data_IF_303997700885
#
_entry.id   IF_303997700885
#
_cell.length_a   1.000
_cell.length_b   1.000
_cell.length_c   1.000
_cell.angle_alpha   90.00
_cell.angle_beta   90.00
_cell.angle_gamma   90.00
#
_symmetry.space_group_name_H-M   'P 1'
#
loop_
_entity.id
_entity.type
_entity.pdbx_description
1 polymer ?
#
# COMPACT_ATOMS: atom_id res chain seq x y z
N UNK A 1 34.81 67.69 -16.41
CA UNK A 1 33.38 66.52 -15.17
C UNK A 1 33.32 65.39 -15.81
N UNK A 2 33.55 64.26 -14.48
CA UNK A 2 32.68 62.63 -15.73
C UNK A 2 32.03 62.12 -14.10
N UNK A 3 30.69 61.87 -14.58
CA UNK A 3 29.70 61.12 -13.76
C UNK A 3 29.56 59.91 -13.96
N UNK A 4 30.41 59.23 -13.06
CA UNK A 4 29.50 57.58 -13.19
C UNK A 4 28.51 57.45 -12.93
N UNK A 5 27.11 57.20 -13.41
CA UNK A 5 26.09 56.78 -12.81
C UNK A 5 25.86 55.11 -12.02
N UNK A 6 26.32 54.81 -10.34
CA UNK A 6 26.40 54.24 -9.74
C UNK A 6 24.33 53.95 -10.17
N UNK A 7 24.32 52.66 -10.58
CA UNK A 7 22.75 52.03 -10.98
C UNK A 7 22.46 51.64 -9.80
N UNK A 8 20.98 51.87 -9.52
CA UNK A 8 20.56 51.66 -8.12
C UNK A 8 19.96 49.97 -8.42
N UNK A 9 20.92 49.16 -7.75
CA UNK A 9 21.05 47.39 -7.51
C UNK A 9 19.16 47.31 -7.78
N UNK A 10 19.26 46.22 -8.85
CA UNK A 10 17.56 46.16 -9.53
C UNK A 10 16.87 45.20 -8.58
N UNK A 11 16.70 46.07 -7.93
CA UNK A 11 15.79 45.18 -6.55
C UNK A 11 14.11 46.00 -7.30
N UNK A 12 13.34 44.92 -7.77
CA UNK A 12 12.74 45.70 -7.80
C UNK A 12 11.18 44.82 -6.40
N UNK A 13 10.89 45.57 -5.73
CA UNK A 13 10.08 45.67 -4.44
C UNK A 13 8.75 44.55 -4.59
N UNK A 14 8.04 44.94 -6.00
CA UNK A 14 6.97 44.11 -6.50
C UNK A 14 7.60 42.78 -6.60
N UNK A 15 8.46 42.23 -6.98
CA UNK A 15 8.66 40.76 -7.12
C UNK A 15 8.71 40.08 -5.64
N UNK A 16 8.92 40.63 -4.68
CA UNK A 16 8.99 40.10 -3.67
C UNK A 16 7.25 39.47 -3.33
N UNK A 17 6.18 39.79 -3.55
CA UNK A 17 5.01 40.22 -3.09
C UNK A 17 4.31 38.87 -3.97
N UNK A 18 4.78 38.52 -5.27
CA UNK A 18 4.52 37.11 -6.02
C UNK A 18 4.94 36.03 -5.49
N UNK A 19 6.04 35.88 -4.64
CA UNK A 19 6.61 34.97 -4.41
C UNK A 19 6.09 34.51 -2.84
N UNK A 20 5.96 35.26 -2.09
CA UNK A 20 5.32 35.10 -0.54
C UNK A 20 3.55 34.92 -1.22
N UNK A 21 3.35 34.91 -1.88
CA UNK A 21 1.58 34.18 -2.47
C UNK A 21 2.08 33.19 -2.92
N UNK A 22 2.71 32.73 -3.39
CA UNK A 22 3.04 31.53 -4.42
C UNK A 22 3.65 30.32 -3.10
N UNK A 23 4.60 31.03 -2.16
CA UNK A 23 4.83 30.03 -1.00
C UNK A 23 3.75 29.34 -0.06
N UNK A 24 2.96 30.33 0.37
CA UNK A 24 1.43 30.33 1.25
C UNK A 24 0.74 29.15 1.17
N UNK A 25 0.69 28.81 -0.29
CA UNK A 25 -0.23 27.75 -1.33
C UNK A 25 0.53 25.90 -0.91
N UNK A 26 1.65 25.84 -0.38
CA UNK A 26 2.37 25.02 -0.04
C UNK A 26 1.98 24.09 1.91
N UNK A 27 0.86 25.20 2.60
CA UNK A 27 0.30 24.31 3.30
C UNK A 27 0.07 23.37 2.65
N UNK A 28 0.05 21.93 3.05
CA UNK A 28 -0.44 20.66 2.67
C UNK A 28 -1.78 20.88 3.33
N UNK A 29 -2.89 21.05 2.77
CA UNK A 29 -3.85 20.79 3.25
C UNK A 29 -4.14 19.15 3.57
N UNK A 30 -4.43 19.24 5.01
CA UNK A 30 -4.33 17.39 6.21
C UNK A 30 -5.67 17.25 4.93
N UNK A 31 -4.85 15.99 3.98
CA UNK A 31 -5.94 15.34 3.41
C UNK A 31 -5.84 13.66 4.39
N UNK A 32 -6.94 13.31 4.62
CA UNK A 32 -7.16 12.00 5.79
C UNK A 32 -7.11 11.24 4.67
N UNK A 33 -5.85 10.35 5.16
CA UNK A 33 -5.45 8.92 4.31
C UNK A 33 -5.40 7.79 5.45
N UNK A 34 -6.37 7.05 4.67
CA UNK A 34 -5.99 5.81 5.24
C UNK A 34 -5.14 4.74 5.06
N UNK A 35 -4.46 4.22 5.72
CA UNK A 35 -3.25 3.38 5.61
C UNK A 35 -2.96 2.20 6.08
N UNK A 36 -2.45 1.49 5.44
CA UNK A 36 -2.42 -0.17 6.29
C UNK A 36 -1.42 -0.09 7.66
N UNK A 37 -1.85 -0.33 9.06
CA UNK A 37 -1.25 -0.42 10.39
C UNK A 37 0.25 -1.07 9.83
N UNK A 38 0.91 -1.06 10.14
CA UNK A 38 2.47 -1.73 10.21
C UNK A 38 2.22 -2.91 10.69
N UNK A 39 1.40 -3.53 11.58
CA UNK A 39 1.35 -4.69 12.27
C UNK A 39 0.56 -5.34 11.04
N UNK A 40 -0.68 -4.75 10.66
CA UNK A 40 -1.21 -5.41 9.12
C UNK A 40 0.04 -5.95 8.15
N UNK A 41 0.93 -4.66 7.82
CA UNK A 41 1.83 -5.53 6.74
C UNK A 41 2.73 -6.36 6.98
N UNK A 42 3.30 -6.46 8.58
CA UNK A 42 3.82 -7.84 9.01
C UNK A 42 3.00 -9.43 9.09
N UNK A 43 1.99 -9.05 9.18
CA UNK A 43 0.74 -9.82 9.29
C UNK A 43 0.53 -10.61 7.80
N UNK A 44 0.39 -9.52 6.91
CA UNK A 44 0.49 -10.04 5.52
C UNK A 44 2.03 -10.73 5.16
N UNK A 45 3.15 -10.34 5.97
CA UNK A 45 4.20 -11.45 4.96
C UNK A 45 4.22 -12.69 5.21
N UNK A 46 3.09 -13.48 6.81
CA UNK A 46 3.40 -14.38 7.42
C UNK A 46 2.28 -15.26 6.68
N UNK A 47 2.20 -14.58 5.28
CA UNK A 47 1.72 -15.57 4.41
C UNK A 47 2.60 -16.25 3.86
N UNK A 48 3.72 -16.34 3.66
CA UNK A 48 4.52 -17.26 3.41
C UNK A 48 4.42 -19.04 3.85
N UNK A 49 3.09 -19.32 4.00
CA UNK A 49 2.66 -20.78 3.89
C UNK A 49 2.65 -20.98 2.51
N UNK A 50 3.91 -20.77 1.58
CA UNK A 50 4.21 -21.27 -0.02
C UNK A 50 3.89 -22.84 -0.11
N UNK A 51 5.36 -23.02 0.34
CA UNK A 51 5.97 -24.46 0.17
C UNK A 51 5.10 -25.43 0.84
N UNK A 52 4.54 -25.59 2.69
CA UNK A 52 3.56 -26.77 2.90
C UNK A 52 2.44 -26.75 1.80
N UNK A 53 2.01 -25.46 1.34
CA UNK A 53 0.42 -24.90 0.73
C UNK A 53 0.89 -25.97 -0.90
N UNK A 54 1.75 -25.48 -1.16
CA UNK A 54 2.20 -26.38 -3.03
C UNK A 54 1.92 -27.69 -2.64
N UNK A 55 3.08 -28.37 -1.50
CA UNK A 55 3.04 -29.73 -1.48
C UNK A 55 1.54 -29.90 -1.47
N UNK A 56 0.98 -29.40 -0.39
CA UNK A 56 -0.60 -30.27 -0.77
C UNK A 56 -1.18 -29.97 -1.70
N UNK A 57 -1.33 -29.00 -2.71
CA UNK A 57 -1.80 -28.87 -3.90
C UNK A 57 -1.17 -29.88 -4.55
N UNK A 58 -0.24 -30.16 -5.04
CA UNK A 58 0.95 -31.28 -5.53
C UNK A 58 -0.07 -32.51 -5.09
N UNK A 59 -0.10 -32.70 -3.92
CA UNK A 59 -0.73 -34.22 -3.83
C UNK A 59 -1.97 -34.48 -4.20
N UNK A 60 -3.19 -33.18 -3.95
CA UNK A 60 -4.40 -33.10 -4.37
C UNK A 60 -4.38 -33.48 -5.76
N UNK A 61 -3.55 -32.78 -6.77
CA UNK A 61 -3.61 -32.76 -8.04
C UNK A 61 -3.49 -34.15 -8.61
N UNK A 62 -2.66 -34.99 -7.81
CA UNK A 62 -2.38 -36.46 -8.35
C UNK A 62 -3.58 -37.14 -7.82
N UNK A 63 -3.86 -37.16 -6.62
CA UNK A 63 -4.97 -37.97 -6.95
C UNK A 63 -6.56 -37.80 -7.55
N UNK A 64 -6.67 -36.38 -7.95
CA UNK A 64 -7.20 -36.28 -9.00
C UNK A 64 -7.32 -36.30 -10.05
N UNK A 65 -5.85 -36.50 -10.36
CA UNK A 65 -5.66 -37.45 -11.76
C UNK A 65 -5.94 -39.24 -11.96
N UNK A 66 -5.27 -39.73 -10.82
CA UNK A 66 -5.51 -40.68 -10.63
C UNK A 66 -7.07 -41.32 -10.23
N UNK A 67 -8.21 -40.19 -10.29
CA UNK A 67 -9.10 -40.97 -10.28
C UNK A 67 -9.56 -41.05 -8.63
N UNK A 68 -8.53 -41.00 -7.38
CA UNK A 68 -8.79 -41.73 -6.03
C UNK A 68 -9.20 -40.37 -5.38
N UNK A 69 -9.76 -39.54 -5.97
CA UNK A 69 -9.66 -37.85 -4.75
C UNK A 69 -11.24 -38.05 -4.74
N UNK A 70 -11.74 -38.84 -2.96
CA UNK A 70 -12.44 -39.12 -2.47
C UNK A 70 -13.13 -37.84 -2.11
N UNK A 71 -14.61 -36.82 -2.12
CA UNK A 71 -15.41 -35.93 -2.02
C UNK A 71 -16.49 -36.48 -0.77
N UNK A 72 -15.55 -35.54 0.59
CA UNK A 72 -16.04 -36.56 2.20
C UNK A 72 -17.01 -35.07 2.57
N UNK A 73 -18.30 -35.03 2.09
CA UNK A 73 -19.21 -34.22 2.79
C UNK A 73 -19.11 -33.75 4.16
N UNK A 74 -18.57 -34.22 4.83
CA UNK A 74 -18.52 -34.17 6.53
C UNK A 74 -17.35 -33.19 6.51
N UNK A 75 -15.98 -33.76 5.55
CA UNK A 75 -15.41 -32.61 6.22
C UNK A 75 -15.40 -31.39 5.68
N UNK A 76 -16.37 -31.28 4.57
CA UNK A 76 -16.42 -30.15 3.65
C UNK A 76 -17.22 -29.01 4.73
N UNK A 77 -18.51 -29.98 4.91
CA UNK A 77 -19.39 -29.02 6.34
C UNK A 77 -18.93 -28.56 7.30
N UNK A 78 -17.98 -29.35 7.55
CA UNK A 78 -16.93 -28.57 8.82
C UNK A 78 -16.29 -27.74 9.08
N UNK A 79 -15.13 -27.73 7.24
CA UNK A 79 -14.60 -26.80 7.38
C UNK A 79 -15.31 -25.57 6.29
N UNK A 80 -16.91 -25.48 6.20
CA UNK A 80 -17.54 -24.15 5.99
C UNK A 80 -17.71 -23.96 7.50
N UNK A 81 -18.43 -24.80 8.38
CA UNK A 81 -18.69 -24.47 9.60
C UNK A 81 -17.95 -23.71 10.42
N UNK A 82 -16.17 -23.76 9.80
CA UNK A 82 -15.03 -23.97 11.20
C UNK A 82 -15.06 -22.51 10.44
N UNK A 83 -15.15 -21.87 8.76
CA UNK A 83 -14.57 -20.44 8.56
C UNK A 83 -15.32 -19.83 8.79
N UNK A 84 -16.75 -19.94 8.98
CA UNK A 84 -17.78 -19.12 8.97
C UNK A 84 -18.64 -18.57 10.71
N UNK A 85 -18.32 -19.98 11.37
CA UNK A 85 -18.70 -19.78 12.55
C UNK A 85 -17.86 -20.05 13.43
N UNK A 86 -16.61 -20.52 13.40
CA UNK A 86 -15.98 -20.78 14.68
C UNK A 86 -15.21 -19.35 14.84
N UNK A 87 -14.91 -18.28 15.83
CA UNK A 87 -14.35 -17.42 15.76
C UNK A 87 -12.44 -17.91 16.62
#
# INVERSE_FOLDING_TARGET
MRIDKFGLTGINPYKHQFDKETQVKKTAISQDKVEISEAAKELQQLSQWTAEHQEKVRKLKEQVQNGTYKIDAKEIAKSVYQFYFDN
#
